data_IF_555714753399
#
_entry.id   IF_555714753399
#
_cell.length_a   1.000
_cell.length_b   1.000
_cell.length_c   1.000
_cell.angle_alpha   90.00
_cell.angle_beta   90.00
_cell.angle_gamma   90.00
#
_symmetry.space_group_name_H-M   'P 1'
#
loop_
_entity.id
_entity.type
_entity.pdbx_description
1 polymer ?
#
# COMPACT_ATOMS: atom_id res chain seq x y z
N UNK A 1 -8.72 1.83 -8.73
CA UNK A 1 -7.64 2.37 -8.23
C UNK A 1 -6.64 1.48 -7.12
N UNK A 2 -5.53 1.33 -7.40
CA UNK A 2 -4.43 0.97 -6.32
C UNK A 2 -3.68 2.38 -5.76
N UNK A 3 -3.49 2.94 -4.86
CA UNK A 3 -2.43 4.20 -4.49
C UNK A 3 -1.47 3.08 -3.60
N UNK A 4 -0.45 3.95 -3.72
CA UNK A 4 0.78 3.78 -2.63
C UNK A 4 0.82 4.69 -1.60
N UNK A 5 1.75 4.40 -0.27
CA UNK A 5 1.70 4.99 0.54
C UNK A 5 2.39 6.42 -0.07
N UNK A 6 2.02 7.64 0.81
CA UNK A 6 2.02 9.07 0.96
C UNK A 6 3.85 9.00 0.66
N UNK A 7 4.46 9.74 -0.10
CA UNK A 7 5.80 9.71 -0.51
C UNK A 7 6.60 11.32 0.24
N UNK A 8 7.29 11.45 0.04
CA UNK A 8 8.34 12.78 0.24
C UNK A 8 7.11 14.38 0.25
N UNK A 9 7.22 15.34 0.50
CA UNK A 9 6.41 16.18 0.40
C UNK A 9 7.38 17.63 -0.58
N UNK A 10 8.71 17.41 0.24
CA UNK A 10 9.76 18.05 -0.47
C UNK A 10 11.18 16.71 -0.08
N UNK A 11 12.35 17.51 -0.68
CA UNK A 11 13.72 16.76 -0.85
C UNK A 11 14.07 15.86 0.41
N UNK A 12 14.16 16.63 1.49
CA UNK A 12 14.41 16.45 3.07
C UNK A 12 13.46 15.65 3.96
N UNK A 13 12.50 15.65 3.13
CA UNK A 13 10.81 14.83 3.81
C UNK A 13 11.61 13.58 4.03
N UNK A 14 10.59 12.58 4.65
CA UNK A 14 10.63 11.10 5.32
C UNK A 14 9.26 10.48 4.61
N UNK A 15 9.60 9.29 3.97
CA UNK A 15 8.47 8.56 3.17
C UNK A 15 7.86 8.22 5.03
N UNK A 16 6.61 8.14 4.52
CA UNK A 16 5.47 7.47 5.69
C UNK A 16 5.80 6.00 6.32
N UNK A 17 6.20 5.41 4.87
CA UNK A 17 6.36 4.27 5.55
C UNK A 17 8.04 4.11 5.80
N UNK A 18 8.78 4.70 5.48
CA UNK A 18 10.21 5.07 6.46
C UNK A 18 9.73 5.60 7.86
N UNK A 19 8.52 6.35 8.44
CA UNK A 19 8.25 6.85 9.42
C UNK A 19 7.86 5.76 10.33
N UNK A 20 6.63 4.72 9.91
CA UNK A 20 5.89 3.59 10.45
C UNK A 20 7.45 2.47 10.59
N UNK A 21 8.31 2.10 9.52
CA UNK A 21 9.02 1.69 10.31
C UNK A 21 9.81 1.98 11.54
N UNK A 22 10.78 3.20 11.28
CA UNK A 22 10.52 3.79 12.41
C UNK A 22 10.28 3.74 13.98
N UNK A 23 8.65 4.25 13.72
CA UNK A 23 8.03 3.79 14.19
C UNK A 23 7.53 2.19 15.34
N UNK A 24 7.62 1.55 14.45
CA UNK A 24 7.43 -0.05 14.84
C UNK A 24 8.86 -0.60 15.65
N UNK A 25 10.26 0.15 15.00
CA UNK A 25 11.68 -0.51 15.50
C UNK A 25 11.18 -0.11 17.28
N UNK A 26 10.88 1.14 17.57
CA UNK A 26 10.75 1.53 18.98
C UNK A 26 10.12 0.25 19.56
N UNK A 27 8.37 0.55 19.08
CA UNK A 27 7.53 -0.95 19.79
C UNK A 27 8.11 -2.04 19.59
N UNK A 28 8.71 -2.03 18.94
CA UNK A 28 9.09 -3.98 19.00
C UNK A 28 10.63 -3.97 20.42
N UNK A 29 11.55 -2.70 20.31
CA UNK A 29 12.42 -2.52 21.84
C UNK A 29 11.81 -1.96 22.93
N UNK A 30 10.02 -2.46 22.98
CA UNK A 30 9.55 -1.95 23.88
C UNK A 30 9.86 -0.65 24.89
N UNK A 31 10.76 0.04 23.79
CA UNK A 31 10.26 2.10 23.95
C UNK A 31 9.18 2.45 23.68
N UNK A 32 9.15 4.49 24.25
CA UNK A 32 7.93 4.63 23.78
C UNK A 32 7.97 5.17 22.07
N UNK A 33 7.38 4.84 21.41
CA UNK A 33 6.89 5.38 20.08
C UNK A 33 5.63 6.19 19.82
N UNK A 34 5.42 7.07 20.59
CA UNK A 34 4.46 8.15 21.21
C UNK A 34 4.31 9.19 20.18
N UNK A 35 5.51 9.38 20.19
CA UNK A 35 5.97 10.97 19.18
C UNK A 35 6.14 10.69 17.70
N UNK A 36 6.14 9.51 17.34
CA UNK A 36 6.65 8.74 16.15
C UNK A 36 5.20 8.63 15.66
N UNK A 37 4.30 7.88 16.61
CA UNK A 37 3.32 7.99 15.66
C UNK A 37 2.18 9.25 15.83
N UNK A 38 2.50 9.77 16.86
CA UNK A 38 1.67 10.92 15.96
C UNK A 38 2.37 12.28 15.28
N UNK A 39 3.41 11.71 14.84
CA UNK A 39 4.18 12.24 13.64
C UNK A 39 3.24 11.52 12.31
N UNK A 40 2.90 11.06 12.42
CA UNK A 40 2.36 9.76 11.40
C UNK A 40 0.94 10.53 11.62
N UNK A 41 0.20 10.22 12.17
CA UNK A 41 -1.15 10.76 12.31
C UNK A 41 -1.22 12.31 12.28
N UNK A 42 -0.44 13.14 12.19
CA UNK A 42 -0.14 14.64 11.93
C UNK A 42 -0.04 14.67 10.29
N UNK A 43 0.69 13.59 9.70
CA UNK A 43 0.98 13.30 8.06
C UNK A 43 -0.33 13.34 8.02
N UNK A 44 -0.89 12.42 7.92
CA UNK A 44 -2.45 11.83 7.42
C UNK A 44 -3.52 13.17 8.08
N UNK A 45 -3.24 13.56 8.68
CA UNK A 45 -3.91 15.03 9.15
C UNK A 45 -4.20 16.04 7.75
N UNK A 46 -2.80 16.38 7.91
CA UNK A 46 -2.68 17.29 6.98
C UNK A 46 -3.06 16.97 5.46
N UNK A 47 -3.26 15.68 4.92
CA UNK A 47 -3.59 15.41 3.78
C UNK A 47 -5.22 15.48 3.79
N UNK A 48 -5.88 15.07 4.97
CA UNK A 48 -7.19 14.96 5.51
C UNK A 48 -7.97 16.34 5.07
N UNK A 49 -6.92 17.27 5.85
CA UNK A 49 -7.57 18.81 5.73
C UNK A 49 -7.67 19.72 4.61
N UNK A 50 -6.12 19.13 3.90
CA UNK A 50 -6.22 20.05 2.76
C UNK A 50 -7.17 19.35 1.43
N UNK A 51 -7.53 17.96 1.67
CA UNK A 51 -9.03 17.72 0.71
C UNK A 51 -10.11 18.14 0.85
N UNK A 52 -10.52 18.35 2.29
CA UNK A 52 -11.43 19.07 2.96
C UNK A 52 -12.64 17.59 3.09
N UNK A 53 -11.61 16.63 3.52
CA UNK A 53 -12.38 15.63 3.95
C UNK A 53 -13.12 15.57 5.25
N UNK A 54 -14.49 14.89 5.53
CA UNK A 54 -14.93 14.46 7.06
C UNK A 54 -14.62 13.05 7.30
N UNK A 55 -13.54 13.05 7.48
CA UNK A 55 -12.45 11.38 8.06
C UNK A 55 -11.94 11.96 8.89
N UNK A 56 -12.29 10.73 10.13
CA UNK A 56 -11.31 10.26 11.15
C UNK A 56 -11.25 9.27 11.03
N UNK A 57 -9.73 9.17 11.30
CA UNK A 57 -8.70 7.99 11.18
C UNK A 57 -8.45 7.13 12.64
N UNK A 58 -8.97 7.99 13.61
CA UNK A 58 -8.78 8.01 15.26
C UNK A 58 -8.58 6.36 15.64
N UNK A 59 -9.57 5.94 15.26
CA UNK A 59 -9.64 3.91 14.97
C UNK A 59 -8.66 2.99 14.96
N UNK A 60 -8.58 3.72 13.51
CA UNK A 60 -7.65 3.13 12.71
C UNK A 60 -5.83 2.99 13.29
N UNK A 61 -5.96 4.40 13.99
CA UNK A 61 -4.60 4.27 14.51
C UNK A 61 -4.03 3.84 16.04
N UNK A 62 -5.56 3.73 16.18
CA UNK A 62 -5.67 2.95 17.49
C UNK A 62 -5.37 1.66 17.31
N UNK A 63 -5.81 0.98 16.29
CA UNK A 63 -5.99 -0.53 15.51
C UNK A 63 -4.24 -0.21 15.58
N UNK A 64 -3.81 0.18 14.52
CA UNK A 64 -2.32 -0.18 14.76
C UNK A 64 -1.14 0.57 15.53
N UNK A 65 -1.50 1.24 16.70
CA UNK A 65 -0.61 1.25 17.85
C UNK A 65 -0.83 0.24 19.07
N UNK A 66 -1.94 -0.93 18.99
CA UNK A 66 -2.42 -1.70 19.65
C UNK A 66 -1.58 -3.02 19.26
N UNK A 67 -1.47 -3.30 17.19
CA UNK A 67 -0.90 -4.26 16.88
C UNK A 67 0.69 -3.97 17.16
N UNK A 68 1.13 -2.41 17.14
CA UNK A 68 2.85 -2.49 17.31
C UNK A 68 2.79 -2.66 18.80
N UNK A 69 2.26 -2.57 19.95
CA UNK A 69 2.67 -2.74 21.27
C UNK A 69 2.16 -4.98 21.23
N UNK A 70 1.70 -5.11 20.21
CA UNK A 70 1.76 -6.92 19.94
C UNK A 70 2.74 -7.44 19.34
N UNK A 71 3.50 -6.20 18.46
CA UNK A 71 4.51 -6.69 18.18
C UNK A 71 4.89 -7.85 16.99
N UNK A 72 3.52 -6.82 15.87
CA UNK A 72 2.59 -7.50 14.67
C UNK A 72 4.06 -7.66 13.67
N UNK A 73 5.09 -7.29 13.93
CA UNK A 73 6.10 -7.32 12.43
C UNK A 73 5.95 -6.13 11.53
N UNK A 74 7.29 -6.12 10.66
CA UNK A 74 7.46 -4.58 9.65
C UNK A 74 6.86 -4.63 8.36
N UNK A 75 6.69 -6.20 8.20
CA UNK A 75 5.46 -6.36 6.93
C UNK A 75 4.02 -5.66 7.51
N UNK A 76 3.29 -5.85 8.88
CA UNK A 76 2.17 -5.42 9.05
C UNK A 76 2.49 -3.71 9.22
N UNK A 77 3.53 -3.68 9.76
CA UNK A 77 3.91 -1.88 9.98
C UNK A 77 3.78 -1.00 8.87
N UNK A 78 4.61 -1.29 7.75
CA UNK A 78 4.76 -0.99 6.52
C UNK A 78 3.91 -0.79 5.64
N UNK A 79 2.95 -1.88 5.74
CA UNK A 79 1.42 -1.81 5.25
C UNK A 79 0.21 -1.20 5.19
N UNK A 80 0.94 -0.34 6.54
CA UNK A 80 -0.38 0.88 7.08
C UNK A 80 -0.35 2.06 6.60
N UNK A 81 0.54 2.18 5.74
CA UNK A 81 0.90 3.35 4.85
C UNK A 81 0.16 3.19 3.50
N UNK A 82 0.43 2.32 2.86
CA UNK A 82 -0.81 2.37 1.46
C UNK A 82 -2.40 2.25 1.92
N UNK A 83 -2.82 1.27 3.28
CA UNK A 83 -3.78 0.91 4.03
C UNK A 83 -4.43 2.04 4.34
N UNK A 84 -3.89 3.31 4.90
CA UNK A 84 -4.16 4.70 5.29
C UNK A 84 -5.00 5.43 4.41
N UNK A 85 -4.06 5.63 3.60
CA UNK A 85 -3.89 6.32 1.94
C UNK A 85 -5.39 5.60 1.36
N UNK A 86 -4.87 4.49 1.74
CA UNK A 86 -6.57 3.82 0.72
C UNK A 86 -7.82 4.21 1.05
N UNK A 87 -7.84 4.45 2.45
CA UNK A 87 -8.69 5.32 3.21
C UNK A 87 -9.22 6.19 2.60
N UNK A 88 -8.18 6.98 2.88
CA UNK A 88 -8.61 8.45 2.33
C UNK A 88 -8.80 8.56 0.75
N UNK A 89 -8.13 7.86 0.06
CA UNK A 89 -8.45 7.87 -1.47
C UNK A 89 -9.89 6.99 -1.58
N UNK A 90 -10.20 5.91 -1.05
CA UNK A 90 -11.74 5.48 -0.99
C UNK A 90 -12.85 6.91 -0.45
N UNK A 91 -12.35 7.64 0.79
CA UNK A 91 -13.29 8.22 0.64
C UNK A 91 -13.78 9.60 -0.20
N UNK A 92 -12.43 10.23 -0.36
CA UNK A 92 -12.28 11.35 -1.55
C UNK A 92 -12.39 10.96 -2.47
N UNK A 93 -12.72 9.65 -3.25
CA UNK A 93 -13.19 8.96 -4.68
C UNK A 93 -14.77 9.13 -4.32
N UNK A 94 -15.89 8.32 -3.31
CA UNK A 94 -16.70 7.91 -3.20
C UNK A 94 -16.74 6.71 -3.28
N UNK A 95 -15.73 5.91 -3.24
CA UNK A 95 -15.60 4.36 -3.61
C UNK A 95 -15.29 3.30 -2.97
N UNK A 96 -15.45 1.77 -3.13
CA UNK A 96 -15.26 1.22 -1.73
C UNK A 96 -14.25 0.71 -1.71
N UNK A 97 -13.51 1.24 -0.13
CA UNK A 97 -12.13 0.45 0.20
C UNK A 97 -12.57 -0.97 0.29
N UNK A 98 -11.44 -1.99 -0.56
CA UNK A 98 -11.29 -3.25 -0.39
C UNK A 98 -9.90 -3.43 0.23
N UNK A 99 -9.66 -4.01 1.69
CA UNK A 99 -8.77 -3.99 2.13
C UNK A 99 -7.52 -5.76 1.53
N UNK A 100 -6.21 -5.24 1.08
CA UNK A 100 -5.79 -6.20 0.20
C UNK A 100 -5.32 -7.36 1.10
N UNK A 101 -5.28 -7.10 2.14
CA UNK A 101 -5.26 -8.45 3.05
C UNK A 101 -6.32 -9.88 2.92
N UNK A 102 -7.48 -9.04 2.71
CA UNK A 102 -8.84 -9.85 2.68
C UNK A 102 -8.93 -10.70 1.42
N UNK A 103 -7.82 -10.10 -0.14
CA UNK A 103 -8.19 -10.35 -1.38
C UNK A 103 -6.84 -11.05 -2.03
N UNK A 104 -5.81 -10.63 -1.19
CA UNK A 104 -4.26 -10.63 -2.11
C UNK A 104 -3.84 -11.82 -0.94
N UNK A 105 -3.34 -13.08 -1.40
CA UNK A 105 -3.01 -14.11 -0.96
C UNK A 105 -1.37 -14.38 -1.32
N UNK A 106 -0.78 -14.71 -0.03
CA UNK A 106 0.52 -15.60 -0.12
C UNK A 106 0.20 -17.22 0.33
N UNK A 107 0.95 -18.10 -0.15
CA UNK A 107 1.05 -19.12 0.06
C UNK A 107 1.89 -20.03 1.02
N UNK A 108 1.67 -21.13 1.89
CA UNK A 108 2.77 -21.25 3.32
C UNK A 108 4.83 -20.70 2.84
N UNK A 109 4.68 -20.92 1.97
CA UNK A 109 6.15 -20.24 1.66
C UNK A 109 6.50 -18.92 1.29
N UNK A 110 5.29 -18.05 1.25
CA UNK A 110 5.35 -16.80 0.80
C UNK A 110 5.48 -16.19 -0.06
N UNK A 111 5.40 -17.68 -0.95
CA UNK A 111 5.10 -16.89 -3.07
C UNK A 111 3.49 -16.88 -2.83
N UNK A 112 3.73 -15.79 -3.56
CA UNK A 112 2.26 -14.86 -4.02
C UNK A 112 1.28 -16.47 -5.07
N UNK A 113 0.22 -16.22 -4.23
CA UNK A 113 -1.02 -17.34 -4.63
C UNK A 113 -1.47 -16.50 -5.59
N UNK A 114 -1.43 -16.94 -7.04
CA UNK A 114 -2.36 -16.30 -7.93
C UNK A 114 -3.60 -16.71 -8.10
N UNK A 115 -4.02 -17.96 -7.98
CA UNK A 115 -5.03 -18.90 -8.07
C UNK A 115 -5.74 -18.08 -7.07
N UNK A 116 -6.07 -18.34 -6.04
CA UNK A 116 -6.34 -18.13 -5.00
C UNK A 116 -6.94 -16.54 -4.81
N UNK A 117 -5.93 -15.51 -5.35
CA UNK A 117 -6.18 -14.02 -5.33
C UNK A 117 -6.75 -13.79 -6.42
N UNK A 118 -6.92 -14.41 -7.45
CA UNK A 118 -7.69 -13.95 -8.83
C UNK A 118 -9.13 -14.58 -8.44
N UNK A 119 -9.08 -15.22 -8.05
CA UNK A 119 -10.77 -15.91 -7.31
C UNK A 119 -11.24 -14.81 -6.80
N UNK A 120 -10.54 -15.15 -5.25
CA UNK A 120 -11.18 -13.84 -4.60
C UNK A 120 -11.50 -12.46 -4.86
N UNK A 121 -10.72 -11.99 -5.21
CA UNK A 121 -10.46 -10.68 -5.72
C UNK A 121 -10.88 -10.72 -6.79
N UNK A 122 -11.58 -11.14 -7.74
CA UNK A 122 -12.56 -10.62 -8.72
C UNK A 122 -13.99 -10.91 -8.26
N UNK A 123 -14.38 -11.59 -7.16
CA UNK A 123 -15.87 -11.97 -6.38
C UNK A 123 -15.87 -10.75 -6.19
N UNK A 124 -14.74 -10.25 -4.95
CA UNK A 124 -15.12 -9.26 -4.50
C UNK A 124 -15.28 -7.46 -5.19
N UNK A 125 -14.39 -7.70 -6.37
CA UNK A 125 -14.62 -6.67 -7.23
C UNK A 125 -16.46 -6.28 -8.11
N UNK A 126 -16.73 -7.62 -8.23
CA UNK A 126 -17.85 -8.05 -8.78
C UNK A 126 -19.01 -7.44 -7.86
N UNK A 127 -18.52 -7.23 -6.53
CA UNK A 127 -19.69 -6.77 -5.59
C UNK A 127 -19.46 -5.22 -5.87
N UNK A 128 -18.78 -4.55 -5.87
CA UNK A 128 -18.40 -2.81 -5.93
C UNK A 128 -18.35 -2.48 -7.67
N UNK A 129 -19.09 -1.27 -7.64
CA UNK A 129 -18.97 -0.65 -8.91
C UNK A 129 -17.58 0.32 -8.86
N UNK A 130 -17.49 0.95 -7.91
CA UNK A 130 -15.75 1.49 -8.21
C UNK A 130 -15.05 1.16 -6.85
N UNK A 131 -13.90 0.49 -6.84
CA UNK A 131 -13.38 0.32 -5.65
C UNK A 131 -11.81 0.87 -5.19
N UNK A 132 -10.99 0.84 -4.12
CA UNK A 132 -10.26 1.05 -4.23
C UNK A 132 -9.05 -0.10 -3.07
N UNK A 133 -8.27 -0.57 -3.88
CA UNK A 133 -7.39 -1.21 -3.08
C UNK A 133 -6.16 -1.11 -2.43
N UNK A 134 -5.19 -0.93 -1.25
CA UNK A 134 -4.22 -0.47 -1.07
C UNK A 134 -3.14 -1.12 -1.62
N UNK A 135 -1.97 -1.20 -2.55
CA UNK A 135 -1.03 -1.50 -2.79
C UNK A 135 -0.17 -2.45 -1.94
N UNK A 136 0.84 -3.23 -2.53
CA UNK A 136 1.90 -3.32 -1.29
C UNK A 136 2.18 -4.30 -0.52
N UNK A 137 0.35 -5.22 -0.42
CA UNK A 137 0.74 -6.08 0.63
C UNK A 137 -0.55 -7.14 0.39
N UNK A 138 -0.33 -8.07 1.11
CA UNK A 138 -1.83 -9.23 0.88
C UNK A 138 -1.56 -9.55 2.57
N UNK A 139 -1.97 -11.37 2.47
CA UNK A 139 -1.89 -11.80 3.96
C UNK A 139 -1.41 -13.38 3.60
N UNK A 140 -0.70 -14.09 4.53
CA UNK A 140 -0.27 -15.71 4.73
C UNK A 140 -1.79 -16.35 4.94
N UNK A 141 -1.26 -17.27 5.01
CA UNK A 141 -2.16 -18.46 5.68
C UNK A 141 -3.06 -18.64 6.64
N UNK A 142 -1.86 -17.91 7.75
CA UNK A 142 -2.25 -17.35 9.24
C UNK A 142 -2.91 -15.93 9.22
N UNK A 143 -2.87 -15.36 8.20
CA UNK A 143 -3.59 -13.92 8.69
C UNK A 143 -2.77 -12.72 8.76
N UNK A 144 -1.36 -13.48 8.78
CA UNK A 144 -0.44 -12.52 9.26
C UNK A 144 -0.37 -11.28 7.79
N UNK A 145 -0.06 -10.26 7.57
CA UNK A 145 0.34 -9.28 6.65
C UNK A 145 1.69 -9.79 6.37
N UNK A 146 1.81 -9.95 4.90
CA UNK A 146 2.69 -9.99 3.92
C UNK A 146 3.47 -8.88 3.01
N UNK A 147 4.32 -8.41 2.91
CA UNK A 147 4.95 -7.41 1.89
C UNK A 147 5.46 -8.27 0.66
N UNK A 148 4.66 -7.65 -0.62
CA UNK A 148 6.11 -7.47 -1.70
C UNK A 148 7.42 -6.84 -1.70
N UNK A 149 8.64 -7.42 -2.11
CA UNK A 149 9.96 -7.20 -1.58
C UNK A 149 9.99 -5.70 -2.31
N UNK A 150 9.60 -5.21 -3.75
CA UNK A 150 9.61 -4.20 -4.38
C UNK A 150 8.77 -4.13 -5.31
N UNK A 151 8.36 -2.78 -5.57
CA UNK A 151 7.50 -2.21 -6.92
C UNK A 151 6.43 -2.84 -5.97
N UNK A 152 5.43 -3.16 -4.99
CA UNK A 152 4.44 -4.00 -4.20
C UNK A 152 3.17 -3.13 -5.00
N UNK A 153 2.85 -2.06 -4.54
CA UNK A 153 1.85 -1.24 -5.60
C UNK A 153 2.01 -1.26 -6.61
N UNK A 154 2.70 -1.53 -7.24
CA UNK A 154 3.28 -1.81 -9.12
C UNK A 154 2.34 -3.38 -9.55
N UNK A 155 3.06 -3.69 -8.50
CA UNK A 155 2.68 -5.71 -8.71
C UNK A 155 1.27 -5.50 -8.38
N UNK A 156 0.35 -5.08 -7.30
CA UNK A 156 -1.03 -4.99 -7.20
C UNK A 156 -1.77 -4.61 -8.23
N UNK A 157 -1.23 -3.33 -9.12
CA UNK A 157 -2.03 -2.77 -9.78
C UNK A 157 -2.20 -3.73 -10.82
N UNK A 158 -1.24 -4.19 -11.20
CA UNK A 158 -1.12 -5.43 -12.50
C UNK A 158 -2.09 -6.58 -11.85
N UNK A 159 -2.45 -7.20 -10.87
CA UNK A 159 -2.97 -8.23 -10.49
C UNK A 159 -4.39 -7.87 -10.63
N UNK A 160 -4.25 -6.23 -9.50
CA UNK A 160 -6.06 -6.02 -9.57
C UNK A 160 -6.90 -5.79 -11.17
N UNK A 161 -6.07 -5.29 -12.36
CA UNK A 161 -6.31 -4.95 -13.29
C UNK A 161 -6.30 -6.19 -14.32
N UNK A 162 -5.51 -7.41 -13.59
CA UNK A 162 -5.62 -8.74 -14.34
C UNK A 162 -7.26 -9.59 -13.49
N UNK A 163 -7.39 -9.49 -12.48
CA UNK A 163 -8.43 -10.04 -11.60
C UNK A 163 -10.16 -9.21 -12.17
N UNK A 164 -9.92 -7.67 -12.47
CA UNK A 164 -11.13 -6.64 -13.00
C UNK A 164 -10.77 -7.20 -14.65
N UNK A 165 -10.23 -7.58 -15.12
CA UNK A 165 -10.40 -7.55 -16.83
C UNK A 165 -11.00 -6.54 -17.49
N UNK A 166 -10.18 -5.63 -16.99
CA UNK A 166 -9.82 -4.32 -17.44
C UNK A 166 -9.43 -4.01 -18.44
N UNK A 167 -9.80 -3.35 -19.87
CA UNK A 167 -9.24 -3.17 -21.08
C UNK A 167 -7.65 -1.94 -21.06
N UNK A 168 -7.82 -1.42 -19.93
CA UNK A 168 -6.46 -0.42 -20.05
C UNK A 168 -6.15 -0.44 -18.44
N UNK A 169 -4.51 -0.83 -18.32
CA UNK A 169 -3.97 -0.35 -16.88
C UNK A 169 -3.30 0.93 -17.13
N UNK A 170 -3.67 1.96 -16.34
CA UNK A 170 -2.68 3.23 -16.46
C UNK A 170 -1.96 2.97 -14.70
N UNK A 171 -0.30 3.37 -14.83
CA UNK A 171 0.86 3.52 -13.80
C UNK A 171 0.99 5.06 -13.70
N UNK A 172 0.31 5.93 -12.74
CA UNK A 172 0.67 6.96 -12.45
C UNK A 172 2.17 7.49 -11.71
N UNK A 173 2.73 7.69 -12.24
CA UNK A 173 4.21 7.84 -11.25
C UNK A 173 4.82 8.89 -11.44
N UNK A 174 5.81 9.16 -10.43
CA UNK A 174 6.36 10.77 -10.62
C UNK A 174 7.89 10.55 -11.58
N UNK A 175 8.20 9.03 -12.40
CA UNK A 175 9.09 8.74 -13.50
C UNK A 175 8.57 9.03 -14.77
N UNK A 176 9.21 9.48 -15.60
CA UNK A 176 8.88 9.70 -17.18
C UNK A 176 8.32 8.51 -17.58
N UNK A 177 8.64 7.45 -17.56
CA UNK A 177 8.40 5.96 -18.06
C UNK A 177 9.44 4.96 -17.22
N UNK A 178 9.30 3.72 -17.85
CA UNK A 178 10.10 2.62 -17.71
C UNK A 178 11.09 2.97 -18.32
N UNK A 179 12.45 2.03 -17.95
CA UNK A 179 14.00 1.69 -17.96
C UNK A 179 13.30 0.38 -18.75
N UNK A 180 13.77 0.25 -19.94
CA UNK A 180 14.00 -1.05 -20.29
C UNK A 180 15.14 -2.31 -20.21
N UNK A 181 15.77 -1.44 -19.36
CA UNK A 181 16.87 -2.25 -18.98
C UNK A 181 17.47 -1.48 -17.39
N UNK A 182 18.10 -2.44 -16.80
CA UNK A 182 18.32 -1.85 -15.61
C UNK A 182 19.74 -1.02 -15.74
N UNK A 183 19.52 0.49 -15.15
CA UNK A 183 20.46 1.06 -15.30
C UNK A 183 22.11 0.78 -14.74
N UNK A 184 22.15 -0.82 -13.85
CA UNK A 184 23.00 -1.18 -12.97
C UNK A 184 23.73 -1.58 -14.04
N UNK A 185 23.22 -2.24 -15.41
CA UNK A 185 23.89 -3.21 -16.23
C UNK A 185 24.05 -2.44 -17.30
N UNK A 186 23.25 -1.49 -17.94
CA UNK A 186 23.52 -0.93 -19.09
C UNK A 186 23.97 0.66 -19.07
N UNK A 187 24.28 1.26 -19.77
CA UNK A 187 25.05 2.39 -19.66
C UNK A 187 23.72 3.53 -20.54
N UNK A 188 22.88 3.96 -19.89
CA UNK A 188 21.96 5.36 -20.40
C UNK A 188 20.71 4.27 -21.45
N UNK A 189 19.83 3.13 -20.26
CA UNK A 189 18.83 2.61 -20.62
C UNK A 189 17.91 3.33 -21.64
N UNK A 190 17.51 2.95 -22.55
CA UNK A 190 16.12 3.85 -22.98
C UNK A 190 14.99 3.57 -22.09
N UNK A 191 13.90 5.15 -22.60
CA UNK A 191 12.98 5.18 -21.50
C UNK A 191 11.84 4.43 -22.26
N UNK A 192 10.98 3.43 -21.90
CA UNK A 192 9.82 3.04 -22.80
C UNK A 192 8.34 4.12 -22.35
N UNK A 193 7.87 4.69 -22.91
CA UNK A 193 6.74 5.54 -22.90
C UNK A 193 5.73 4.63 -23.28
N UNK A 194 5.47 3.33 -23.73
CA UNK A 194 3.93 2.43 -24.26
C UNK A 194 4.67 1.20 -23.51
N UNK A 195 4.00 0.66 -23.16
CA UNK A 195 3.68 -0.59 -22.16
C UNK A 195 2.93 -1.45 -22.94
N UNK A 196 2.97 -2.51 -23.53
CA UNK A 196 2.27 -3.22 -24.15
C UNK A 196 2.16 -4.61 -23.44
N UNK A 197 1.32 -5.00 -22.58
CA UNK A 197 1.01 -6.11 -22.05
C UNK A 197 0.57 -7.45 -23.05
#
# INVERSE_FOLDING_TARGET
VVPSAPGKRFSNDTKVTDMLYACYDLADQGKSFKAELDAIKARYQEIIDGLQLDLDLSEEFGIIEKNFKAKSGNNYAASRGEYLNGIIMANYLGYDIIDAATVIFFDENGEFDAAKTNEVLRARLAESKEAVVPGFYGSMPDGTVKTFSRGGSDITGSIVAKAAHVDVYENWTDVSGFLIADPRIIDNPKLSLIHIS
#
